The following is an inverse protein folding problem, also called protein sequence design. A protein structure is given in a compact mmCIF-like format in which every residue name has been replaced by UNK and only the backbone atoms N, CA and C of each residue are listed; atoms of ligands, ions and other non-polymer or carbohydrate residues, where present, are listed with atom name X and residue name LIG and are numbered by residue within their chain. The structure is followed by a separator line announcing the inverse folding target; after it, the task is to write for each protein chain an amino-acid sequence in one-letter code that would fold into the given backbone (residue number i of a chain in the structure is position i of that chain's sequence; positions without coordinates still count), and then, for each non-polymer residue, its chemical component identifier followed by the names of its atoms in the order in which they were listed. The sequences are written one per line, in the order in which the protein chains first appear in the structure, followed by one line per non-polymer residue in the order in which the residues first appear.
data_IF_844358414599
#
_entry.id   IF_844358414599
#
_cell.length_a   1.000
_cell.length_b   1.000
_cell.length_c   1.000
_cell.angle_alpha   90.00
_cell.angle_beta   90.00
_cell.angle_gamma   90.00
#
_symmetry.space_group_name_H-M   'P 1'
#
loop_
_entity.id
_entity.type
_entity.pdbx_description
1 polymer ?
#
# COMPACT_ATOMS: atom_id res chain seq x y z
N UNK A 1 -12.42 8.17 22.78
CA UNK A 1 -10.90 7.59 22.88
C UNK A 1 -10.68 7.35 21.77
N UNK A 2 -10.02 8.14 20.41
CA UNK A 2 -9.62 8.00 19.37
C UNK A 2 -8.43 8.63 18.76
N UNK A 3 -7.19 8.76 19.81
CA UNK A 3 -6.32 9.47 19.64
C UNK A 3 -5.23 8.43 19.53
N UNK A 4 -4.90 8.31 18.01
CA UNK A 4 -3.43 8.04 17.45
C UNK A 4 -2.99 6.50 17.58
N UNK A 5 -3.08 5.78 16.28
CA UNK A 5 -2.37 5.02 15.52
C UNK A 5 -0.89 5.45 14.50
N UNK A 6 -0.12 6.31 14.77
CA UNK A 6 1.17 6.38 14.23
C UNK A 6 1.15 6.34 12.61
N UNK A 7 1.06 6.99 12.06
CA UNK A 7 1.89 7.41 10.73
C UNK A 7 2.40 6.40 9.83
N UNK A 8 2.12 4.78 9.11
CA UNK A 8 2.19 4.19 8.46
C UNK A 8 1.36 3.55 7.47
N UNK A 9 0.01 4.28 7.21
CA UNK A 9 -0.95 3.77 6.51
C UNK A 9 -0.44 3.70 5.29
N UNK A 10 -0.77 2.18 4.34
CA UNK A 10 -0.20 1.95 3.05
C UNK A 10 -1.98 2.25 2.08
N UNK A 11 -1.29 2.62 1.27
CA UNK A 11 -2.29 2.72 0.27
C UNK A 11 -1.66 2.01 -1.30
N UNK A 12 -2.89 2.01 -2.02
CA UNK A 12 -3.00 1.34 -3.36
C UNK A 12 -3.82 1.50 -4.09
N UNK A 13 -3.29 1.27 -5.33
CA UNK A 13 -4.39 1.85 -6.51
C UNK A 13 -4.96 0.26 -7.02
N UNK A 14 -6.26 0.16 -6.85
CA UNK A 14 -6.56 -1.05 -8.22
C UNK A 14 -8.11 -0.35 -8.10
N UNK A 15 -8.26 -1.21 -9.81
CA UNK A 15 -9.45 -0.99 -10.26
C UNK A 15 -9.50 0.87 -11.11
N UNK A 16 -8.45 1.62 -11.23
CA UNK A 16 -8.40 2.47 -11.29
C UNK A 16 -8.56 3.75 -10.43
N UNK A 17 -8.99 3.19 -8.89
CA UNK A 17 -9.18 4.01 -7.51
C UNK A 17 -8.43 3.59 -6.55
N UNK A 18 -8.07 4.55 -5.46
CA UNK A 18 -6.97 4.79 -4.30
C UNK A 18 -7.96 3.56 -3.30
N UNK A 19 -7.14 2.73 -2.88
CA UNK A 19 -7.40 2.08 -1.44
C UNK A 19 -6.72 2.08 -0.83
N UNK A 20 -6.90 1.94 0.61
CA UNK A 20 -6.33 2.91 1.98
C UNK A 20 -7.18 3.39 2.88
N UNK A 21 -6.46 3.70 4.02
CA UNK A 21 -4.81 3.33 4.43
C UNK A 21 -5.19 1.78 5.01
N UNK A 22 -4.61 0.47 4.58
CA UNK A 22 -4.45 -0.57 4.94
C UNK A 22 -2.79 -0.68 6.08
N UNK A 23 -2.59 -1.97 6.61
CA UNK A 23 -1.15 -2.11 6.72
C UNK A 23 -0.12 -2.84 6.15
N UNK A 24 1.16 -2.99 6.02
CA UNK A 24 2.17 -3.46 5.10
C UNK A 24 2.25 -4.96 5.08
N UNK A 25 1.30 -5.71 5.94
CA UNK A 25 1.08 -6.80 6.37
C UNK A 25 -0.39 -7.50 5.14
N UNK A 26 -1.32 -6.12 5.40
CA UNK A 26 -3.00 -6.54 4.36
C UNK A 26 -1.90 -6.00 3.05
N UNK A 27 -1.19 -5.27 2.64
CA UNK A 27 -0.79 -4.88 1.06
C UNK A 27 0.24 -6.19 1.06
N UNK A 28 0.67 -7.12 1.52
CA UNK A 28 1.57 -7.91 1.12
C UNK A 28 0.69 -9.39 0.75
N UNK A 29 -0.33 -9.57 2.01
CA UNK A 29 -1.41 -10.19 1.01
C UNK A 29 -2.53 -10.07 -0.14
N UNK A 30 -2.51 -8.85 -0.30
CA UNK A 30 -3.57 -8.55 -1.20
C UNK A 30 -2.37 -8.45 -2.24
N UNK A 31 -1.25 -8.36 -2.51
CA UNK A 31 0.13 -9.10 -3.73
C UNK A 31 0.07 -10.30 -3.72
N UNK A 32 0.12 -11.54 -2.76
CA UNK A 32 0.10 -12.49 -2.78
C UNK A 32 -1.11 -13.42 -3.18
N UNK A 33 -2.18 -12.84 -3.21
CA UNK A 33 -3.54 -12.92 -3.94
C UNK A 33 -3.42 -12.84 -5.07
N UNK A 34 -2.80 -11.92 -5.70
CA UNK A 34 -2.56 -11.05 -7.05
C UNK A 34 -4.13 -10.05 -7.19
N UNK A 35 -4.60 -9.44 -6.08
CA UNK A 35 -5.38 -8.40 -6.22
C UNK A 35 -4.28 -7.04 -6.65
N UNK A 36 -3.47 -7.14 -5.37
CA UNK A 36 -2.24 -5.62 -6.24
C UNK A 36 -1.38 -6.60 -7.07
N UNK A 37 -1.02 -6.18 -8.20
CA UNK A 37 0.14 -6.70 -9.62
C UNK A 37 1.29 -5.58 -8.89
N UNK A 38 2.36 -6.45 -9.37
CA UNK A 38 3.87 -5.78 -9.17
C UNK A 38 3.91 -4.27 -9.71
N UNK A 39 3.02 -4.50 -10.59
CA UNK A 39 2.85 -3.15 -11.61
C UNK A 39 1.69 -1.97 -11.28
N UNK A 40 1.10 -2.47 -10.04
CA UNK A 40 0.28 -1.41 -9.44
C UNK A 40 0.76 -0.54 -8.80
N UNK A 41 0.22 0.96 -8.17
CA UNK A 41 1.15 1.68 -7.40
C UNK A 41 0.67 1.38 -6.08
N UNK A 42 1.71 1.17 -5.58
CA UNK A 42 1.71 1.84 -4.17
C UNK A 42 2.13 2.71 -3.06
N UNK A 43 1.73 3.64 -2.08
CA UNK A 43 2.04 4.59 -1.88
C UNK A 43 2.05 4.30 0.15
N UNK A 44 2.98 5.03 0.74
CA UNK A 44 2.86 5.41 2.20
C UNK A 44 3.36 6.61 2.43
N UNK A 45 2.73 7.37 3.35
CA UNK A 45 3.13 8.71 3.72
C UNK A 45 4.66 8.75 3.94
N UNK A 46 5.32 7.90 3.96
CA UNK A 46 6.72 7.87 3.94
C UNK A 46 7.75 7.92 2.97
N UNK A 47 6.71 7.54 1.62
CA UNK A 47 7.11 7.60 0.78
C UNK A 47 7.06 9.23 -0.28
N UNK A 48 8.12 9.57 -0.75
CA UNK A 48 7.77 10.81 -1.88
C UNK A 48 6.55 10.72 -2.63
N UNK A 49 6.72 9.77 -3.03
CA UNK A 49 5.19 9.52 -4.33
C UNK A 49 5.23 8.11 -4.27
N UNK A 50 4.31 7.97 -5.66
CA UNK A 50 3.72 6.56 -5.81
C UNK A 50 4.82 5.50 -6.42
N UNK A 51 4.78 5.03 -5.62
CA UNK A 51 5.97 3.42 -6.34
C UNK A 51 5.27 2.03 -6.99
N UNK A 52 5.72 1.72 -8.10
CA UNK A 52 4.99 0.30 -8.53
C UNK A 52 5.67 -0.84 -7.11
N UNK A 53 4.65 -1.74 -7.12
CA UNK A 53 4.58 -2.79 -5.61
C UNK A 53 6.03 -3.45 -6.00
N UNK A 54 6.32 -3.93 -7.39
CA UNK A 54 7.49 -4.35 -7.05
C UNK A 54 8.83 -3.68 -7.15
N UNK A 55 8.82 -1.66 -6.56
CA UNK A 55 10.00 -0.95 -6.67
C UNK A 55 10.15 -0.97 -5.47
N UNK A 56 9.49 -1.63 -4.51
CA UNK A 56 9.38 -1.20 -3.17
C UNK A 56 9.89 -2.62 -2.82
N UNK A 57 10.87 -2.71 -2.08
CA UNK A 57 11.41 -4.32 -1.64
C UNK A 57 11.16 -5.10 -0.48
N UNK A 58 10.57 -4.13 0.11
CA UNK A 58 9.95 -4.08 1.21
C UNK A 58 8.31 -5.24 1.50
N UNK A 59 7.60 -4.63 -0.20
CA UNK A 59 6.68 -5.84 -0.12
C UNK A 59 6.85 -6.82 -0.64
#
# INVERSE_FOLDING_TARGET
METGQNGSGWYYVSNNERQGPINELALKDLLRRGVVGPNDYVWQESMPDWQEAKRVPKL
#
